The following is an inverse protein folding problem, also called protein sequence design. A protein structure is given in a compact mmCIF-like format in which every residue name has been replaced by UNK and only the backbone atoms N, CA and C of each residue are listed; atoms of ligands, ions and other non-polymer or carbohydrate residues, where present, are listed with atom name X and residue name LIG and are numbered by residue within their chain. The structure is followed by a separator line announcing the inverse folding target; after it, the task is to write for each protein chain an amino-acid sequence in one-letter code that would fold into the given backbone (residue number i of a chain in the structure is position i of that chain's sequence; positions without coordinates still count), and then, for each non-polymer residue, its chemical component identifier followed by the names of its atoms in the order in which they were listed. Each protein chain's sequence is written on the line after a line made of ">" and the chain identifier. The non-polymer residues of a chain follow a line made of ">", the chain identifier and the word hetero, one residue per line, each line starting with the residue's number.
data_IF_407660720607
#
_entry.id   IF_407660720607
#
_cell.length_a   1.000
_cell.length_b   1.000
_cell.length_c   1.000
_cell.angle_alpha   90.00
_cell.angle_beta   90.00
_cell.angle_gamma   90.00
#
_symmetry.space_group_name_H-M   'P 1'
#
loop_
_entity.id
_entity.type
_entity.pdbx_description
1 polymer ?
#
# COMPACT_ATOMS: atom_id res chain seq x y z
N UNK A 1 7.07 -10.11 7.13
CA UNK A 1 7.97 -9.65 6.37
C UNK A 1 7.27 -8.45 4.96
N UNK A 2 5.90 -9.52 4.57
CA UNK A 2 5.19 -9.13 3.62
C UNK A 2 4.40 -7.61 3.88
N UNK A 3 3.67 -7.50 5.25
CA UNK A 3 3.07 -6.08 5.98
C UNK A 3 4.52 -5.12 6.00
N UNK A 4 5.80 -5.28 5.98
CA UNK A 4 6.82 -4.61 6.68
C UNK A 4 7.56 -4.24 4.85
N UNK A 5 7.53 -4.88 3.99
CA UNK A 5 7.38 -5.00 2.42
C UNK A 5 6.57 -3.98 2.12
N UNK A 6 5.48 -4.34 2.32
CA UNK A 6 4.05 -3.38 1.66
C UNK A 6 3.77 -1.92 2.08
N UNK A 7 4.84 -1.51 3.61
CA UNK A 7 3.85 -0.39 4.33
C UNK A 7 4.94 0.09 4.36
N UNK A 8 4.86 1.61 5.14
CA UNK A 8 5.73 2.08 5.54
C UNK A 8 5.79 2.10 7.13
N UNK A 9 5.01 1.58 7.71
CA UNK A 9 4.47 0.95 9.00
C UNK A 9 5.85 0.76 9.97
N UNK A 10 6.29 1.49 10.81
CA UNK A 10 7.43 0.81 11.74
C UNK A 10 7.14 -0.30 12.20
N UNK A 11 7.76 -1.40 12.17
CA UNK A 11 7.30 -2.45 12.61
C UNK A 11 8.68 -2.85 12.87
N UNK A 12 8.35 -3.48 14.53
CA UNK A 12 9.90 -4.05 15.66
C UNK A 12 10.32 -5.25 14.94
N UNK A 13 11.31 -5.38 14.28
CA UNK A 13 12.05 -6.77 14.28
C UNK A 13 12.96 -7.19 15.43
N UNK A 14 12.78 -8.40 15.64
CA UNK A 14 13.80 -9.36 16.90
C UNK A 14 14.64 -9.78 16.08
N UNK A 15 15.40 -9.49 14.77
CA UNK A 15 15.86 -9.71 14.12
C UNK A 15 15.82 -9.38 12.73
N UNK A 16 16.84 -8.81 11.78
CA UNK A 16 17.00 -7.48 11.14
C UNK A 16 16.20 -8.61 9.87
N UNK A 17 15.20 -8.25 9.22
CA UNK A 17 14.25 -9.55 7.95
C UNK A 17 15.90 -9.73 6.76
N UNK A 18 15.97 -10.87 6.61
CA UNK A 18 16.87 -11.43 5.32
C UNK A 18 16.09 -11.21 3.74
N UNK A 19 16.91 -10.82 2.98
CA UNK A 19 15.65 -10.99 1.07
C UNK A 19 15.36 -12.22 1.31
N UNK A 20 15.67 -13.30 1.88
CA UNK A 20 15.16 -14.71 1.37
C UNK A 20 13.94 -14.54 2.30
N UNK A 21 13.89 -13.99 3.60
CA UNK A 21 12.16 -13.94 4.45
C UNK A 21 11.26 -13.15 3.50
N UNK A 22 11.76 -12.13 2.76
CA UNK A 22 10.42 -11.26 2.24
C UNK A 22 10.35 -12.00 1.15
N UNK A 23 11.17 -12.77 0.41
CA UNK A 23 11.02 -13.85 -0.66
C UNK A 23 9.61 -14.98 -0.19
N UNK A 24 10.33 -15.64 0.82
CA UNK A 24 9.13 -16.49 1.23
C UNK A 24 8.14 -15.91 1.87
N UNK A 25 7.41 -14.71 1.58
CA UNK A 25 6.46 -13.74 2.74
C UNK A 25 5.58 -13.13 1.15
N UNK A 26 5.74 -13.58 -0.17
CA UNK A 26 5.14 -13.46 -1.26
C UNK A 26 4.11 -13.89 -1.08
N UNK A 27 3.86 -14.95 -0.64
CA UNK A 27 2.43 -15.53 -0.54
C UNK A 27 1.76 -15.03 0.32
N UNK A 28 1.27 -13.76 1.03
CA UNK A 28 0.77 -13.16 1.94
C UNK A 28 1.02 -12.16 1.40
N UNK A 29 1.24 -11.45 0.28
CA UNK A 29 1.15 -10.22 -0.09
C UNK A 29 -0.47 -9.85 -0.48
N UNK A 30 -1.06 -10.51 -1.01
CA UNK A 30 -2.51 -10.35 -1.45
C UNK A 30 -3.55 -10.35 -0.26
N UNK A 31 -2.79 -11.25 0.71
CA UNK A 31 -3.99 -11.05 2.06
C UNK A 31 -3.18 -8.96 2.51
N UNK A 32 -2.18 -8.81 2.35
CA UNK A 32 -1.55 -7.40 3.09
C UNK A 32 -2.44 -6.85 1.92
N UNK A 33 -2.62 -6.63 0.63
CA UNK A 33 -3.22 -6.07 -0.37
C UNK A 33 -4.86 -5.77 0.08
N UNK A 34 -5.79 -7.36 0.22
CA UNK A 34 -7.06 -6.92 0.55
C UNK A 34 -6.55 -6.76 1.77
N UNK A 35 -6.22 -6.26 2.73
CA UNK A 35 -6.45 -5.62 4.14
C UNK A 35 -6.14 -3.78 3.93
N UNK A 36 -5.38 -3.47 3.30
CA UNK A 36 -5.21 -1.77 2.75
C UNK A 36 -6.36 -2.12 2.02
N UNK A 37 -6.86 -2.31 0.72
CA UNK A 37 -7.80 -2.16 0.11
C UNK A 37 -9.11 -1.99 0.96
N UNK A 38 -9.54 -2.58 2.06
CA UNK A 38 -10.50 -3.10 2.45
C UNK A 38 -10.35 -1.38 3.50
N UNK A 39 -9.05 -1.21 4.26
CA UNK A 39 -8.87 -0.06 4.77
C UNK A 39 -9.27 1.07 4.17
N UNK A 40 -8.38 1.00 2.88
CA UNK A 40 -9.05 2.50 1.77
C UNK A 40 -10.45 2.19 1.56
N UNK A 41 -11.16 1.57 1.07
CA UNK A 41 -12.44 1.19 0.51
C UNK A 41 -13.67 1.97 2.03
N UNK A 42 -13.00 1.37 3.12
CA UNK A 42 -13.92 1.86 4.54
C UNK A 42 -13.68 3.53 4.57
N UNK A 43 -12.50 4.12 3.97
CA UNK A 43 -11.81 5.40 4.26
C UNK A 43 -13.05 6.04 3.22
N UNK A 44 -13.14 6.04 1.81
CA UNK A 44 -13.60 6.24 0.86
C UNK A 44 -15.33 6.39 1.23
N UNK A 45 -15.57 5.22 1.62
CA UNK A 45 -17.19 4.74 1.71
C UNK A 45 -17.84 5.78 2.65
N UNK A 46 -16.40 6.35 3.52
CA UNK A 46 -16.79 7.55 4.65
C UNK A 46 -16.68 8.81 3.92
N UNK A 47 -15.85 9.09 2.95
CA UNK A 47 -15.56 10.27 2.20
C UNK A 47 -16.59 10.38 1.18
N UNK A 48 -17.44 9.53 0.74
CA UNK A 48 -18.22 9.69 -0.31
C UNK A 48 -19.86 10.41 0.90
N UNK A 49 -19.66 11.08 1.65
CA UNK A 49 -20.75 10.93 2.19
C UNK A 49 -20.77 13.16 2.37
N UNK A 50 -19.38 13.34 2.09
CA UNK A 50 -19.82 14.92 1.56
C UNK A 50 -19.94 15.04 0.07
N UNK A 51 -20.14 14.29 -0.97
CA UNK A 51 -20.49 14.81 -1.93
C UNK A 51 -19.36 14.91 -2.67
N UNK A 52 -17.93 15.34 -2.34
CA UNK A 52 -16.86 15.81 -2.95
C UNK A 52 -16.05 14.40 -3.96
N UNK A 53 -16.32 13.69 -5.09
CA UNK A 53 -15.51 12.78 -5.75
C UNK A 53 -14.48 12.89 -5.53
N UNK A 54 -13.97 14.25 -6.34
CA UNK A 54 -12.43 14.24 -6.49
C UNK A 54 -11.53 14.23 -5.75
N UNK A 55 -12.23 14.79 -4.91
CA UNK A 55 -11.44 15.24 -3.40
C UNK A 55 -11.19 13.76 -2.74
N UNK A 56 -12.56 13.11 -2.68
CA UNK A 56 -12.33 11.77 -1.98
C UNK A 56 -11.60 10.83 -2.68
N UNK A 57 -11.14 11.36 -4.31
CA UNK A 57 -10.28 9.88 -5.17
C UNK A 57 -9.03 10.40 -4.33
N UNK A 58 -8.44 12.08 -4.62
CA UNK A 58 -7.36 12.31 -4.10
C UNK A 58 -6.78 12.01 -2.72
N UNK A 59 -7.84 12.16 -1.80
CA UNK A 59 -6.98 11.69 -0.48
C UNK A 59 -7.03 10.14 -0.66
N UNK A 60 -7.63 9.52 -0.85
CA UNK A 60 -7.78 7.99 -1.07
C UNK A 60 -6.28 7.78 -1.19
N UNK A 61 -6.02 8.39 -3.19
CA UNK A 61 -4.42 8.25 -3.81
C UNK A 61 -3.61 8.55 -2.68
N UNK A 62 -3.48 9.69 -2.00
CA UNK A 62 -2.98 10.26 -1.20
C UNK A 62 -2.59 9.71 -0.36
N UNK A 63 -3.26 8.71 0.92
CA UNK A 63 -3.27 7.86 2.21
C UNK A 63 -2.60 6.60 1.74
N UNK A 64 -3.06 5.89 0.07
CA UNK A 64 -2.30 4.55 -0.45
C UNK A 64 -0.97 4.77 -0.60
N UNK A 65 -0.70 5.59 -1.45
CA UNK A 65 0.92 6.18 -1.44
C UNK A 65 1.60 6.40 -0.04
N UNK A 66 1.12 7.31 0.46
CA UNK A 66 1.85 7.48 2.01
C UNK A 66 1.96 6.05 2.61
N UNK A 67 0.78 5.51 2.69
CA UNK A 67 0.82 3.89 3.85
C UNK A 67 1.79 2.74 3.09
N UNK A 68 1.88 3.14 1.68
CA UNK A 68 2.87 1.82 0.75
C UNK A 68 4.20 2.52 0.47
N UNK A 69 4.33 3.93 1.08
CA UNK A 69 5.69 4.61 0.16
C UNK A 69 5.59 5.02 -1.22
N UNK A 70 4.93 4.79 -1.88
CA UNK A 70 4.70 4.98 -3.12
C UNK A 70 5.46 3.55 -4.56
N UNK A 71 5.79 2.37 -3.24
CA UNK A 71 6.00 1.02 -4.26
C UNK A 71 5.66 0.94 -5.56
N UNK A 72 4.11 0.99 -5.45
CA UNK A 72 3.15 0.57 -6.64
C UNK A 72 3.38 1.76 -7.85
N UNK A 73 3.41 3.04 -7.40
CA UNK A 73 3.08 3.71 -8.04
C UNK A 73 4.81 4.25 -8.88
N UNK A 74 5.58 3.50 -8.09
CA UNK A 74 7.26 3.99 -8.71
C UNK A 74 7.38 2.34 -9.95
N UNK A 75 6.66 1.23 -9.81
CA UNK A 75 7.03 0.45 -10.56
C UNK A 75 5.63 0.78 -11.70
N UNK A 76 4.72 1.99 -11.27
CA UNK A 76 4.19 2.16 -12.66
C UNK A 76 4.94 3.23 -13.42
N UNK A 77 5.85 3.70 -12.74
CA UNK A 77 6.64 4.50 -13.42
C UNK A 77 8.11 3.77 -14.31
N UNK A 78 8.40 3.13 -13.64
CA UNK A 78 9.73 2.15 -14.34
C UNK A 78 8.93 1.31 -15.59
N UNK A 79 8.01 1.00 -15.28
CA UNK A 79 6.84 0.97 -16.38
C UNK A 79 7.16 2.00 -17.78
N UNK A 80 6.97 3.26 -17.36
CA UNK A 80 6.62 3.69 -18.19
C UNK A 80 7.95 4.99 -18.79
N UNK A 81 8.79 4.77 -17.92
CA UNK A 81 10.06 5.19 -18.71
C UNK A 81 11.27 4.37 -19.49
N UNK A 82 10.69 2.88 -19.33
CA UNK A 82 11.21 1.86 -19.73
C UNK A 82 10.49 1.73 -21.30
N UNK A 83 9.49 2.40 -21.62
CA UNK A 83 9.12 2.26 -22.68
C UNK A 83 9.04 3.53 -23.88
#
# INVERSE_FOLDING_TARGET
>A
MALAFLTVLPLRFRQEPSGADVARSRFWFPLVGLLLGALLGVWMAGIEWLQLPALGAFLVLLAWVGLTGALHLDGFCDLCDGL
#
